data_IF_457060355920
#
_entry.id   IF_457060355920
#
_cell.length_a   1.000
_cell.length_b   1.000
_cell.length_c   1.000
_cell.angle_alpha   90.00
_cell.angle_beta   90.00
_cell.angle_gamma   90.00
#
_symmetry.space_group_name_H-M   'P 1'
#
loop_
_entity.id
_entity.type
_entity.pdbx_description
1 polymer ?
#
# COMPACT_ATOMS: atom_id res chain seq x y z
N UNK A 1 12.11 -14.07 29.17
CA UNK A 1 12.30 -14.70 28.08
C UNK A 1 11.13 -15.06 27.08
N UNK A 2 10.23 -13.61 26.18
CA UNK A 2 9.10 -14.61 25.83
C UNK A 2 9.64 -15.20 24.43
N UNK A 3 9.33 -16.56 24.57
CA UNK A 3 9.97 -17.77 23.48
C UNK A 3 8.29 -17.91 22.58
N UNK A 4 8.42 -16.31 21.49
CA UNK A 4 7.43 -16.31 20.43
C UNK A 4 7.46 -17.00 19.38
N UNK A 5 7.16 -17.78 18.86
CA UNK A 5 7.02 -18.69 17.51
C UNK A 5 7.20 -17.35 16.25
N UNK A 6 8.38 -17.03 16.25
CA UNK A 6 8.51 -16.03 15.04
C UNK A 6 9.18 -17.73 13.69
N UNK A 7 7.98 -17.25 12.85
CA UNK A 7 8.48 -18.16 11.68
C UNK A 7 9.62 -17.43 11.13
N UNK A 8 10.51 -18.58 11.14
CA UNK A 8 11.97 -17.99 10.23
C UNK A 8 11.27 -17.09 8.99
N UNK A 9 12.59 -15.94 8.75
CA UNK A 9 12.33 -15.16 7.54
C UNK A 9 12.77 -16.17 6.06
N UNK A 10 13.28 -17.25 6.25
CA UNK A 10 13.99 -18.51 5.46
C UNK A 10 12.92 -19.32 4.96
N UNK A 11 11.38 -19.23 5.86
CA UNK A 11 10.40 -20.07 5.14
C UNK A 11 9.87 -19.44 3.74
N UNK A 12 9.64 -18.24 3.52
CA UNK A 12 9.00 -17.18 2.91
C UNK A 12 10.17 -17.00 1.72
N UNK A 13 9.64 -17.34 0.00
CA UNK A 13 10.21 -17.11 -0.43
C UNK A 13 9.95 -15.77 -1.99
N UNK A 14 10.58 -15.18 -2.59
CA UNK A 14 9.98 -13.92 -3.55
C UNK A 14 9.49 -13.19 -2.25
N UNK A 15 8.63 -12.79 -3.48
CA UNK A 15 7.15 -11.86 -3.16
C UNK A 15 6.64 -11.87 -1.62
N UNK A 16 6.58 -13.16 -1.65
CA UNK A 16 5.85 -13.42 0.30
C UNK A 16 6.84 -13.12 1.23
N UNK A 17 7.97 -13.07 1.04
CA UNK A 17 8.97 -12.71 1.69
C UNK A 17 8.79 -11.47 2.66
N UNK A 18 8.64 -10.96 1.33
CA UNK A 18 8.23 -9.03 1.65
C UNK A 18 6.57 -8.66 2.07
N UNK A 19 5.62 -9.32 1.88
CA UNK A 19 4.13 -9.26 1.90
C UNK A 19 3.79 -10.76 2.80
N UNK A 20 3.72 -10.88 3.48
CA UNK A 20 3.32 -11.77 4.52
C UNK A 20 2.81 -11.42 5.91
N UNK A 21 2.07 -12.18 6.42
CA UNK A 21 1.27 -11.69 7.56
C UNK A 21 2.01 -12.15 9.01
N UNK A 22 3.14 -13.00 8.81
CA UNK A 22 3.71 -14.15 9.66
C UNK A 22 5.05 -12.95 10.84
N UNK A 23 5.96 -12.47 9.79
CA UNK A 23 6.94 -11.91 10.08
C UNK A 23 6.66 -10.30 10.14
N UNK A 24 7.58 -10.02 11.31
CA UNK A 24 7.23 -8.26 11.44
C UNK A 24 7.17 -7.70 10.19
N UNK A 25 8.32 -7.84 9.17
CA UNK A 25 8.79 -7.57 7.81
C UNK A 25 7.58 -7.53 7.00
N UNK A 26 7.03 -8.71 6.89
CA UNK A 26 5.53 -8.97 6.03
C UNK A 26 4.98 -7.98 6.04
N UNK A 27 4.23 -7.49 7.61
CA UNK A 27 3.57 -6.79 8.33
C UNK A 27 3.62 -5.62 7.74
N UNK A 28 4.87 -4.91 7.95
CA UNK A 28 5.07 -3.91 7.89
C UNK A 28 4.95 -3.38 6.03
N UNK A 29 5.42 -4.08 5.09
CA UNK A 29 5.38 -3.84 4.13
C UNK A 29 3.98 -3.82 3.02
N UNK A 30 3.05 -4.76 4.02
CA UNK A 30 1.41 -4.56 4.06
C UNK A 30 0.56 -3.06 4.35
N UNK A 31 1.22 -3.26 5.45
CA UNK A 31 1.17 -1.75 5.85
C UNK A 31 1.45 -0.54 4.45
N UNK A 32 2.81 -0.16 4.42
CA UNK A 32 2.95 0.72 3.46
C UNK A 32 2.26 0.56 2.61
N UNK A 33 2.36 -1.10 1.74
CA UNK A 33 1.12 -0.85 0.11
C UNK A 33 0.19 -0.31 0.49
N UNK A 34 -1.00 -0.80 1.62
CA UNK A 34 -1.89 0.13 2.05
C UNK A 34 -2.00 1.82 2.10
N UNK A 35 -0.99 1.92 2.75
CA UNK A 35 -0.79 3.94 3.01
C UNK A 35 -0.09 4.11 1.06
N UNK A 36 0.09 3.17 0.71
CA UNK A 36 0.73 3.68 -1.45
C UNK A 36 -0.57 3.75 -1.91
N UNK A 37 -1.36 2.46 -1.99
CA UNK A 37 -2.69 2.60 -2.33
C UNK A 37 -3.59 3.89 -2.10
N UNK A 38 -3.76 3.80 -0.97
CA UNK A 38 -4.68 5.21 -0.39
C UNK A 38 -4.32 6.22 -0.42
N UNK A 39 -3.06 6.72 -0.51
CA UNK A 39 -2.36 7.84 -1.36
C UNK A 39 -2.87 8.29 -2.59
N UNK A 40 -2.11 7.00 -3.29
CA UNK A 40 -1.85 6.80 -5.37
C UNK A 40 -3.87 7.33 -5.60
N UNK A 41 -4.68 6.67 -4.72
CA UNK A 41 -6.41 6.70 -4.77
C UNK A 41 -6.72 8.15 -4.77
N UNK A 42 -6.48 8.65 -3.34
CA UNK A 42 -6.47 10.31 -3.02
C UNK A 42 -6.07 11.33 -4.25
N UNK A 43 -4.58 11.19 -4.49
CA UNK A 43 -3.50 11.86 -6.23
C UNK A 43 -4.74 11.44 -6.83
N UNK A 44 -4.96 10.58 -7.34
CA UNK A 44 -5.76 9.93 -8.82
C UNK A 44 -7.42 10.94 -8.71
N UNK A 45 -7.93 11.00 -7.61
CA UNK A 45 -9.32 11.43 -7.65
C UNK A 45 -9.40 13.15 -7.36
N UNK A 46 -8.22 13.49 -6.59
CA UNK A 46 -7.58 15.04 -6.52
C UNK A 46 -7.47 15.55 -8.32
N UNK A 47 -6.40 14.82 -9.29
CA UNK A 47 -6.06 15.00 -10.11
C UNK A 47 -7.51 14.73 -11.30
N UNK A 48 -8.28 13.71 -11.17
CA UNK A 48 -9.34 13.46 -11.62
C UNK A 48 -10.01 14.87 -11.99
N UNK A 49 -10.34 15.04 -10.24
CA UNK A 49 -11.34 16.25 -10.07
C UNK A 49 -10.90 17.30 -10.62
N UNK A 50 -9.86 18.06 -10.45
CA UNK A 50 -9.37 19.23 -11.36
C UNK A 50 -9.30 18.83 -13.18
N UNK A 51 -9.19 17.83 -13.61
CA UNK A 51 -9.69 17.70 -14.87
C UNK A 51 -11.26 18.50 -15.34
N UNK A 52 -12.05 17.71 -14.50
CA UNK A 52 -13.17 17.94 -14.21
C UNK A 52 -13.59 19.25 -14.10
N UNK A 53 -13.07 20.11 -13.66
CA UNK A 53 -13.03 21.39 -12.86
C UNK A 53 -13.08 22.60 -14.62
N UNK A 54 -11.59 21.82 -15.44
CA UNK A 54 -11.00 22.37 -16.48
C UNK A 54 -11.79 22.58 -17.56
N UNK A 55 -12.53 21.01 -18.15
CA UNK A 55 -13.95 20.70 -18.51
C UNK A 55 -14.83 22.08 -18.87
N UNK A 56 -14.97 21.65 -17.70
CA UNK A 56 -16.52 22.71 -17.24
C UNK A 56 -16.24 24.29 -17.61
N UNK A 57 -14.79 25.11 -17.45
CA UNK A 57 -14.98 26.25 -17.32
C UNK A 57 -14.72 26.37 -18.73
N UNK A 58 -14.09 25.56 -19.88
CA UNK A 58 -14.03 25.77 -20.99
C UNK A 58 -15.44 25.61 -22.27
N UNK A 59 -16.49 25.57 -21.31
CA UNK A 59 -17.85 24.87 -21.93
C UNK A 59 -18.40 26.62 -21.46
N UNK A 60 -18.18 27.35 -20.69
CA UNK A 60 -18.93 28.59 -20.17
C UNK A 60 -18.21 29.34 -20.48
#
# INVERSE_FOLDING_TARGET
MSGGSSVPDSAFTGWKYYFNSYTLKGRFNIVMANYAILFAGIAIWRMRSKKKKALKKDET
#
